data_IF_175237654369
#
_entry.id   IF_175237654369
#
_cell.length_a   1.000
_cell.length_b   1.000
_cell.length_c   1.000
_cell.angle_alpha   90.00
_cell.angle_beta   90.00
_cell.angle_gamma   90.00
#
_symmetry.space_group_name_H-M   'P 1'
#
loop_
_entity.id
_entity.type
_entity.pdbx_description
1 polymer ?
#
# COMPACT_ATOMS: atom_id res chain seq x y z
N UNK A 1 18.07 3.60 -15.66
CA UNK A 1 17.63 2.54 -14.96
C UNK A 1 17.68 1.23 -15.59
N UNK A 2 17.85 0.07 -15.22
CA UNK A 2 18.38 -1.38 -15.84
C UNK A 2 17.48 -2.34 -15.05
N UNK A 3 18.26 -2.52 -13.93
CA UNK A 3 17.64 -3.15 -13.08
C UNK A 3 16.42 -2.84 -11.60
N UNK A 4 15.22 -3.50 -11.06
CA UNK A 4 14.77 -3.08 -10.19
C UNK A 4 14.31 -3.81 -9.18
N UNK A 5 14.48 -3.45 -7.88
CA UNK A 5 13.71 -4.56 -6.94
C UNK A 5 13.18 -3.83 -6.02
N UNK A 6 11.33 -3.75 -6.12
CA UNK A 6 10.52 -3.48 -5.96
C UNK A 6 10.22 -4.06 -5.16
N UNK A 7 9.87 -3.06 -3.66
CA UNK A 7 9.06 -4.11 -2.33
C UNK A 7 7.79 -4.72 -2.57
N UNK A 8 7.19 -6.26 -1.99
CA UNK A 8 6.35 -6.78 -3.21
C UNK A 8 5.62 -7.57 -2.25
N UNK A 9 5.49 -7.05 -0.59
CA UNK A 9 4.46 -8.09 0.44
C UNK A 9 3.07 -8.40 0.07
N UNK A 10 2.46 -7.12 -0.82
CA UNK A 10 1.35 -7.14 -1.53
C UNK A 10 1.28 -6.79 -2.67
N UNK A 11 0.71 -6.80 -3.82
CA UNK A 11 0.16 -6.38 -5.45
C UNK A 11 -0.05 -4.82 -5.21
N UNK A 12 -0.92 -3.91 -4.33
CA UNK A 12 -1.25 -2.65 -4.10
C UNK A 12 0.42 -2.00 -3.88
N UNK A 13 1.39 -2.52 -3.34
CA UNK A 13 3.03 -1.87 -3.19
C UNK A 13 3.58 -1.79 -4.50
N UNK A 14 3.13 -2.75 -5.23
CA UNK A 14 4.29 -2.86 -6.58
C UNK A 14 3.21 -2.37 -7.13
N UNK A 15 1.75 -1.94 -7.42
CA UNK A 15 0.92 -1.07 -8.41
C UNK A 15 1.49 0.15 -8.29
N UNK A 16 1.53 0.91 -6.66
CA UNK A 16 1.55 2.19 -6.23
C UNK A 16 3.05 2.46 -6.63
N UNK A 17 4.01 1.79 -5.68
CA UNK A 17 5.81 2.23 -6.63
C UNK A 17 5.63 2.00 -8.09
N UNK A 18 5.20 1.40 -9.23
CA UNK A 18 5.16 1.37 -10.39
C UNK A 18 4.25 2.96 -11.50
N UNK A 19 3.20 2.95 -10.80
CA UNK A 19 2.72 4.66 -10.74
C UNK A 19 3.52 5.56 -10.38
N UNK A 20 3.93 6.01 -9.46
CA UNK A 20 5.29 6.79 -8.75
C UNK A 20 6.19 6.84 -9.17
N UNK A 21 6.83 5.45 -9.87
CA UNK A 21 8.21 5.72 -10.57
C UNK A 21 8.02 6.11 -12.17
N UNK A 22 6.69 5.78 -12.80
CA UNK A 22 6.37 6.18 -13.98
C UNK A 22 6.77 4.92 -14.85
N UNK A 23 6.54 3.63 -14.02
CA UNK A 23 6.92 1.97 -15.04
C UNK A 23 5.99 1.79 -15.01
N UNK A 24 5.60 0.81 -15.94
CA UNK A 24 4.58 -0.27 -16.66
C UNK A 24 4.76 -1.03 -15.73
N UNK A 25 3.51 -2.19 -15.30
CA UNK A 25 3.50 -3.55 -14.44
C UNK A 25 4.54 -4.61 -14.47
N UNK A 26 4.36 -4.34 -16.30
CA UNK A 26 4.65 -5.40 -17.19
C UNK A 26 6.19 -5.16 -17.92
N UNK A 27 6.70 -4.01 -17.03
CA UNK A 27 8.20 -3.52 -18.12
C UNK A 27 9.15 -4.69 -18.45
N UNK A 28 9.60 -4.50 -19.44
CA UNK A 28 10.37 -5.99 -19.76
C UNK A 28 11.50 -6.03 -18.78
N UNK A 29 12.03 -5.14 -17.84
CA UNK A 29 13.48 -5.00 -17.68
C UNK A 29 12.94 -5.59 -16.20
N UNK A 30 12.04 -6.16 -16.07
CA UNK A 30 11.30 -7.00 -14.46
C UNK A 30 11.31 -5.75 -13.54
N UNK A 31 10.87 -6.22 -12.51
CA UNK A 31 10.38 -5.60 -11.13
C UNK A 31 11.34 -5.92 -10.14
N UNK A 32 11.87 -7.02 -10.49
CA UNK A 32 12.29 -7.87 -9.04
C UNK A 32 13.85 -8.49 -10.02
N UNK A 33 14.56 -8.38 -8.60
CA UNK A 33 15.95 -9.00 -8.72
C UNK A 33 15.84 -10.29 -7.51
N UNK A 34 15.10 -10.64 -7.01
CA UNK A 34 14.69 -11.77 -5.98
C UNK A 34 13.75 -12.32 -6.94
N UNK A 35 13.36 -12.12 -7.09
CA UNK A 35 11.63 -12.83 -6.79
C UNK A 35 10.13 -12.42 -6.56
N UNK A 36 10.74 -11.81 -5.48
CA UNK A 36 9.58 -11.03 -4.72
C UNK A 36 8.89 -11.89 -3.64
N UNK A 37 8.70 -10.57 -2.34
CA UNK A 37 8.25 -11.21 -1.22
C UNK A 37 7.57 -12.79 -0.98
N UNK A 38 6.13 -12.58 -1.99
CA UNK A 38 5.46 -14.00 -1.64
C UNK A 38 6.09 -15.18 -1.89
N UNK A 39 6.85 -14.84 -3.28
CA UNK A 39 7.84 -16.08 -3.67
C UNK A 39 9.45 -16.60 -3.42
N UNK A 40 9.72 -15.43 -3.39
CA UNK A 40 11.14 -15.89 -2.56
C UNK A 40 11.45 -16.34 -1.50
N UNK A 41 10.24 -15.95 -0.38
CA UNK A 41 10.52 -16.31 1.31
C UNK A 41 11.24 -15.97 1.95
N UNK A 42 11.05 -15.12 2.98
CA UNK A 42 11.76 -14.38 3.69
C UNK A 42 11.44 -13.97 4.94
N UNK A 43 12.05 -13.46 5.84
CA UNK A 43 11.69 -12.30 7.14
C UNK A 43 11.31 -11.46 5.88
N UNK A 44 10.05 -10.91 6.06
CA UNK A 44 9.28 -9.68 5.61
C UNK A 44 9.99 -8.30 5.83
N UNK A 45 10.27 -7.89 7.26
CA UNK A 45 11.25 -7.12 7.42
C UNK A 45 12.64 -7.08 7.13
N UNK A 46 13.62 -8.09 6.60
CA UNK A 46 14.69 -8.11 6.09
C UNK A 46 14.59 -8.40 4.34
N UNK A 47 13.59 -8.67 3.75
CA UNK A 47 13.57 -8.56 2.58
C UNK A 47 14.34 -7.94 1.44
N UNK A 48 14.58 -6.91 2.26
CA UNK A 48 14.88 -5.96 0.78
C UNK A 48 16.40 -6.23 1.32
N UNK A 49 17.05 -6.13 1.91
CA UNK A 49 18.75 -6.84 2.55
C UNK A 49 19.00 -7.34 0.98
N UNK A 50 18.53 -8.85 1.22
CA UNK A 50 18.29 -9.97 0.00
C UNK A 50 18.44 -9.23 -1.27
N UNK A 51 17.08 -8.15 -1.42
CA UNK A 51 17.25 -7.23 -2.89
C UNK A 51 18.80 -6.60 -3.13
N UNK A 52 19.22 -5.73 -2.06
CA UNK A 52 20.81 -4.89 -2.53
C UNK A 52 21.69 -6.30 -2.45
N UNK A 53 21.68 -7.34 -1.72
CA UNK A 53 22.67 -8.27 -2.55
C UNK A 53 22.23 -8.73 -3.70
N UNK A 54 21.52 -9.64 -4.30
CA UNK A 54 21.24 -9.73 -5.41
C UNK A 54 21.31 -9.03 -6.56
N UNK A 55 21.17 -7.37 -6.24
CA UNK A 55 21.47 -6.43 -6.84
C UNK A 55 22.70 -6.13 -7.32
N UNK A 56 23.71 -6.22 -6.27
CA UNK A 56 25.18 -5.88 -5.99
C UNK A 56 25.90 -7.29 -6.86
N UNK A 57 25.44 -8.07 -6.76
CA UNK A 57 25.70 -9.46 -7.81
C UNK A 57 25.46 -8.98 -9.31
N UNK A 58 24.24 -8.66 -9.67
CA UNK A 58 24.20 -8.20 -11.12
C UNK A 58 24.52 -7.02 -11.69
N UNK A 59 24.95 -6.32 -11.04
CA UNK A 59 25.70 -4.89 -11.44
C UNK A 59 26.97 -4.99 -11.26
N UNK A 60 27.75 -6.11 -10.80
CA UNK A 60 29.30 -6.43 -10.92
C UNK A 60 29.38 -7.33 -12.48
N UNK A 61 28.26 -7.55 -13.30
CA UNK A 61 28.49 -8.59 -14.40
C UNK A 61 28.01 -7.48 -15.57
N UNK A 62 27.24 -6.60 -14.75
CA UNK A 62 26.73 -5.08 -16.04
C UNK A 62 27.48 -3.77 -15.15
N UNK A 63 28.98 -3.44 -15.14
CA UNK A 63 29.55 -2.41 -14.79
C UNK A 63 29.42 -0.99 -14.92
N UNK A 64 28.40 -0.57 -16.55
CA UNK A 64 27.74 0.55 -16.76
C UNK A 64 26.56 0.73 -16.23
N UNK A 65 25.77 -0.44 -15.76
CA UNK A 65 24.39 -0.53 -15.11
C UNK A 65 23.89 0.10 -14.12
N UNK A 66 22.62 0.87 -13.71
CA UNK A 66 21.71 1.53 -12.12
C UNK A 66 20.86 0.70 -12.04
N UNK A 67 21.05 0.01 -11.06
CA UNK A 67 19.78 -0.37 -10.01
C UNK A 67 19.28 -0.11 -8.91
N UNK A 68 17.63 0.13 -9.05
CA UNK A 68 16.79 0.66 -7.85
C UNK A 68 16.32 -0.77 -7.19
N UNK A 69 16.10 -0.08 -6.01
CA UNK A 69 15.61 -1.02 -4.84
C UNK A 69 14.70 0.06 -4.02
N UNK A 70 13.88 -0.52 -4.05
CA UNK A 70 12.76 0.26 -3.08
C UNK A 70 12.40 -0.79 -1.49
N UNK A 71 12.22 -0.24 -0.63
CA UNK A 71 12.04 -0.88 0.42
C UNK A 71 10.78 -0.47 1.42
N UNK A 72 9.56 -0.94 1.85
CA UNK A 72 8.30 -0.28 2.27
C UNK A 72 8.97 -0.89 3.72
N UNK A 73 7.74 -0.11 4.33
CA UNK A 73 7.58 -0.24 5.85
C UNK A 73 6.24 -0.28 6.07
N UNK A 74 5.35 -1.18 6.75
CA UNK A 74 4.36 -0.96 7.47
C UNK A 74 3.09 -0.87 6.34
N UNK A 75 2.29 0.04 6.33
CA UNK A 75 1.11 0.24 5.28
C UNK A 75 1.39 1.17 4.48
N UNK A 76 2.49 1.42 4.07
CA UNK A 76 3.06 2.28 2.75
C UNK A 76 3.41 3.54 3.91
N UNK A 77 3.45 3.22 5.04
CA UNK A 77 3.86 4.25 6.05
C UNK A 77 5.36 4.73 6.04
N UNK A 78 6.22 3.98 5.65
CA UNK A 78 7.77 4.10 5.61
C UNK A 78 8.26 3.90 4.51
N UNK A 79 9.17 4.40 3.15
CA UNK A 79 9.58 3.92 2.22
C UNK A 79 11.28 4.46 2.45
N UNK A 80 11.72 3.43 2.07
CA UNK A 80 13.17 3.59 1.61
C UNK A 80 13.66 3.26 0.11
N UNK A 81 14.31 3.71 -0.61
CA UNK A 81 15.29 3.85 -2.01
C UNK A 81 16.59 4.04 -2.05
N UNK A 82 17.48 3.16 -2.45
CA UNK A 82 18.66 2.83 -3.10
C UNK A 82 18.75 2.91 -4.57
N UNK A 83 19.70 3.66 -5.05
CA UNK A 83 20.06 3.41 -6.12
C UNK A 83 22.09 2.64 -6.01
N UNK A 84 22.30 2.06 -6.87
CA UNK A 84 23.18 1.15 -7.32
C UNK A 84 23.98 1.31 -8.69
N UNK A 85 25.28 1.13 -8.25
CA UNK A 85 26.10 1.26 -10.09
C UNK A 85 27.88 0.86 -9.21
N UNK A 86 27.74 0.27 -10.12
CA UNK A 86 29.52 0.34 -10.24
C UNK A 86 30.13 1.25 -10.84
N UNK A 87 29.32 2.47 -11.51
CA UNK A 87 30.54 3.32 -11.91
C UNK A 87 30.37 4.52 -10.59
N UNK A 88 31.34 5.11 -10.20
CA UNK A 88 31.93 5.58 -9.07
C UNK A 88 31.09 7.23 -9.29
N UNK A 89 31.17 7.79 -8.39
CA UNK A 89 30.44 8.77 -7.96
C UNK A 89 31.22 10.11 -8.58
N UNK A 90 30.55 10.94 -9.55
CA UNK A 90 31.58 12.21 -10.06
C UNK A 90 32.13 13.02 -9.08
N UNK A 91 30.62 13.16 -7.70
CA UNK A 91 30.75 14.11 -7.14
C UNK A 91 31.19 13.88 -5.79
N UNK A 92 31.43 14.57 -4.93
CA UNK A 92 30.99 13.84 -3.34
C UNK A 92 29.48 13.78 -2.94
N UNK A 93 29.99 12.50 -2.39
CA UNK A 93 28.69 12.00 -1.38
C UNK A 93 27.81 13.03 -0.65
N UNK A 94 26.72 13.53 -1.27
CA UNK A 94 25.75 14.18 -0.53
C UNK A 94 24.57 13.49 0.64
N UNK A 95 24.42 13.83 1.45
CA UNK A 95 22.92 12.85 2.07
C UNK A 95 21.80 13.88 1.02
N UNK A 96 20.48 13.24 1.37
CA UNK A 96 19.16 14.01 0.97
C UNK A 96 19.14 15.23 1.80
N UNK A 97 18.05 15.61 1.73
CA UNK A 97 17.11 16.91 2.71
C UNK A 97 15.85 16.18 2.76
N UNK A 98 16.09 14.92 3.31
CA UNK A 98 15.15 13.89 4.06
C UNK A 98 13.83 14.89 4.91
N UNK A 99 14.42 15.75 5.68
CA UNK A 99 13.55 16.73 6.41
C UNK A 99 12.44 17.94 6.08
N UNK A 100 13.46 18.09 4.54
CA UNK A 100 12.09 19.14 3.86
C UNK A 100 11.30 18.34 3.24
N UNK A 101 11.61 17.18 2.58
CA UNK A 101 10.87 16.26 1.85
C UNK A 101 9.63 16.09 2.86
N UNK A 102 10.09 15.44 4.25
CA UNK A 102 9.31 15.14 5.41
C UNK A 102 7.67 16.15 5.22
N UNK A 103 8.63 17.59 5.64
CA UNK A 103 8.19 18.48 6.07
C UNK A 103 6.85 18.77 4.85
N UNK A 104 7.12 18.85 3.85
CA UNK A 104 6.49 18.88 2.68
C UNK A 104 5.25 18.15 2.76
N UNK A 105 5.50 16.51 2.99
CA UNK A 105 4.46 15.53 3.08
C UNK A 105 3.68 16.16 4.72
N UNK A 106 4.27 16.55 5.23
CA UNK A 106 3.40 16.45 6.54
C UNK A 106 2.66 17.59 6.40
N UNK A 107 2.63 18.79 5.43
CA UNK A 107 1.67 20.01 5.43
C UNK A 107 0.89 19.53 4.51
N UNK A 108 0.24 18.27 3.71
CA UNK A 108 -0.56 17.90 2.74
C UNK A 108 -1.72 17.98 3.46
N UNK A 109 -2.57 18.35 2.73
CA UNK A 109 -3.94 18.10 2.96
C UNK A 109 -4.46 16.39 3.16
N UNK A 110 -4.96 16.19 4.48
CA UNK A 110 -5.43 14.42 4.73
C UNK A 110 -7.30 14.73 5.19
N UNK A 111 -7.68 14.10 4.48
CA UNK A 111 -9.08 13.78 5.05
C UNK A 111 -9.26 13.83 6.71
N UNK A 112 -10.12 14.13 7.41
CA UNK A 112 -10.53 14.75 8.47
C UNK A 112 -11.26 12.98 8.83
N UNK A 113 -10.98 13.02 10.23
CA UNK A 113 -11.99 11.20 10.42
C UNK A 113 -12.46 11.64 12.41
N UNK A 114 -13.31 10.23 11.54
CA UNK A 114 -14.81 10.88 12.89
C UNK A 114 -14.64 9.58 13.61
N UNK A 115 -14.85 8.99 15.05
CA UNK A 115 -14.97 7.96 15.47
C UNK A 115 -16.27 7.49 15.23
N UNK A 116 -16.76 8.57 15.94
CA UNK A 116 -18.46 8.32 16.26
C UNK A 116 -19.22 9.37 14.82
N UNK A 117 -19.13 8.13 13.87
CA UNK A 117 -20.01 8.73 12.78
C UNK A 117 -21.24 9.04 12.81
N UNK A 118 -22.41 9.17 12.26
CA UNK A 118 -23.83 9.29 12.38
C UNK A 118 -24.41 9.83 11.04
N UNK A 119 -25.38 8.73 10.21
CA UNK A 119 -25.99 9.76 9.44
C UNK A 119 -26.13 9.15 7.83
N UNK A 120 -26.04 9.57 6.92
CA UNK A 120 -25.79 9.48 5.46
C UNK A 120 -24.38 9.27 5.12
N UNK A 121 -24.42 8.05 4.78
CA UNK A 121 -22.84 8.26 4.16
C UNK A 121 -22.52 6.93 2.66
N UNK A 122 -21.38 7.15 2.42
CA UNK A 122 -20.97 6.31 1.05
C UNK A 122 -19.84 5.48 1.91
N UNK A 123 -19.00 4.51 0.95
CA UNK A 123 -18.07 3.96 0.84
C UNK A 123 -17.48 4.00 0.37
N UNK A 124 -16.21 3.91 0.55
CA UNK A 124 -14.77 4.44 0.02
C UNK A 124 -13.88 3.15 -0.29
N UNK A 125 -14.08 3.14 0.43
CA UNK A 125 -13.27 1.31 0.06
C UNK A 125 -13.34 0.30 1.67
N UNK A 126 -13.38 -1.03 0.99
CA UNK A 126 -13.98 -2.10 1.97
C UNK A 126 -13.13 -3.50 1.54
N UNK A 127 -12.80 -4.13 3.21
CA UNK A 127 -12.17 -5.50 3.09
C UNK A 127 -13.80 -6.56 3.94
N UNK A 128 -13.27 -8.12 3.33
CA UNK A 128 -13.40 -8.97 4.06
C UNK A 128 -12.56 -9.65 4.59
N UNK A 129 -12.47 -10.00 6.24
CA UNK A 129 -11.80 -10.57 7.03
C UNK A 129 -12.33 -12.17 6.71
N UNK A 130 -11.75 -13.14 6.39
CA UNK A 130 -11.67 -14.29 6.07
C UNK A 130 -11.33 -15.75 7.64
N UNK A 131 -11.83 -16.63 8.09
CA UNK A 131 -11.28 -17.57 9.16
C UNK A 131 -11.04 -18.61 8.44
N UNK A 132 -10.08 -19.26 8.25
CA UNK A 132 -10.53 -20.82 7.42
C UNK A 132 -11.22 -20.62 6.74
N UNK A 133 -11.36 -20.05 5.66
CA UNK A 133 -11.89 -20.03 4.47
C UNK A 133 -13.57 -19.48 4.36
N UNK A 134 -14.05 -19.05 5.69
CA UNK A 134 -15.45 -18.25 5.73
C UNK A 134 -14.99 -16.63 6.15
N UNK A 135 -16.02 -16.33 5.89
CA UNK A 135 -16.17 -15.00 6.05
C UNK A 135 -16.75 -14.59 7.40
N UNK A 136 -16.00 -13.85 8.40
CA UNK A 136 -16.30 -13.34 9.42
C UNK A 136 -16.47 -12.13 9.51
N UNK A 137 -16.16 -11.04 9.03
CA UNK A 137 -16.25 -9.66 9.56
C UNK A 137 -15.77 -8.44 8.03
N UNK A 138 -16.64 -7.50 8.25
CA UNK A 138 -16.14 -6.83 6.71
C UNK A 138 -15.61 -5.59 7.20
N UNK A 139 -14.94 -4.46 6.58
CA UNK A 139 -14.27 -3.50 7.52
C UNK A 139 -14.79 -2.68 6.20
N UNK A 140 -14.87 -1.39 6.57
CA UNK A 140 -15.51 -0.37 5.67
C UNK A 140 -15.13 0.68 5.92
N UNK A 141 -14.56 1.03 5.41
CA UNK A 141 -13.74 3.16 5.18
C UNK A 141 -14.81 3.44 4.22
N UNK A 142 -15.53 4.31 5.34
CA UNK A 142 -16.86 5.30 4.43
C UNK A 142 -16.64 7.12 4.57
N UNK A 143 -16.95 7.99 4.14
CA UNK A 143 -17.21 9.22 4.20
C UNK A 143 -19.03 9.72 4.38
N UNK A 144 -19.09 10.53 5.53
CA UNK A 144 -20.73 10.91 5.66
C UNK A 144 -20.88 11.90 4.31
N UNK A 145 -21.64 12.08 4.15
CA UNK A 145 -22.26 12.93 3.00
C UNK A 145 -21.98 14.26 3.37
N UNK A 146 -22.49 14.90 4.31
CA UNK A 146 -22.80 16.12 5.11
C UNK A 146 -21.36 16.81 5.58
N UNK A 147 -20.57 15.84 5.89
CA UNK A 147 -18.66 16.46 6.20
C UNK A 147 -18.10 16.32 5.22
N UNK A 148 -17.82 15.28 4.60
CA UNK A 148 -16.66 14.08 4.08
C UNK A 148 -16.05 13.38 5.23
N UNK A 149 -16.04 13.89 6.10
CA UNK A 149 -14.94 12.92 7.24
C UNK A 149 -15.01 11.49 7.26
N UNK A 150 -13.75 11.01 7.33
CA UNK A 150 -13.85 10.00 7.35
C UNK A 150 -14.01 8.81 8.16
N UNK A 151 -14.81 7.74 8.16
CA UNK A 151 -14.82 6.93 9.45
C UNK A 151 -14.83 5.70 8.83
N UNK A 152 -14.23 4.80 10.12
CA UNK A 152 -13.94 3.24 10.33
C UNK A 152 -15.73 2.54 10.82
N UNK A 153 -15.88 1.69 10.38
CA UNK A 153 -17.22 0.17 10.58
C UNK A 153 -17.40 -0.71 10.11
N UNK A 154 -18.07 -1.72 10.14
CA UNK A 154 -18.35 -3.02 9.70
C UNK A 154 -19.82 -2.63 9.30
N UNK A 155 -19.93 -3.53 8.55
CA UNK A 155 -21.65 -4.75 8.23
C UNK A 155 -22.17 -4.84 9.54
N UNK A 156 -23.58 -5.14 9.58
CA UNK A 156 -24.00 -6.43 10.23
C UNK A 156 -23.11 -7.70 9.89
N UNK A 157 -23.03 -8.68 10.59
CA UNK A 157 -22.52 -9.85 10.85
C UNK A 157 -23.26 -10.98 10.18
N UNK A 158 -24.10 -10.64 9.09
CA UNK A 158 -25.00 -11.44 8.60
C UNK A 158 -24.28 -11.84 6.90
N UNK A 159 -24.35 -13.37 7.08
CA UNK A 159 -23.47 -14.09 5.79
C UNK A 159 -23.85 -13.65 4.38
N UNK A 160 -25.01 -12.82 4.22
CA UNK A 160 -25.50 -12.08 2.81
C UNK A 160 -25.05 -10.95 2.58
N UNK A 161 -24.73 -10.46 3.36
CA UNK A 161 -24.06 -9.01 3.78
C UNK A 161 -22.39 -9.79 2.88
N UNK A 162 -22.18 -10.51 3.35
CA UNK A 162 -20.74 -10.25 3.09
C UNK A 162 -20.75 -11.05 1.91
N UNK A 163 -21.72 -11.93 1.74
CA UNK A 163 -21.41 -12.57 0.53
C UNK A 163 -21.49 -11.70 -0.80
N UNK A 164 -22.38 -10.80 -0.53
CA UNK A 164 -22.74 -9.89 -1.93
C UNK A 164 -21.49 -8.63 -1.63
N UNK A 165 -20.82 -8.82 -0.79
CA UNK A 165 -19.41 -7.80 -0.36
C UNK A 165 -18.14 -8.26 -1.18
N UNK A 166 -18.15 -9.43 -1.43
CA UNK A 166 -17.75 -10.28 -2.22
C UNK A 166 -17.98 -10.54 -3.80
N UNK A 167 -19.18 -10.65 -3.92
CA UNK A 167 -19.57 -10.68 -5.61
C UNK A 167 -19.80 -9.51 -6.16
N UNK A 168 -20.36 -8.45 -5.59
CA UNK A 168 -20.62 -7.04 -5.62
C UNK A 168 -19.77 -5.81 -5.54
N UNK A 169 -19.34 -5.08 -6.76
CA UNK A 169 -18.83 -4.22 -6.09
C UNK A 169 -19.63 -2.78 -5.06
N UNK A 170 -18.91 -2.63 -3.76
CA UNK A 170 -19.99 -1.60 -3.09
C UNK A 170 -18.73 -0.40 -3.44
N UNK A 171 -18.13 -0.05 -3.91
CA UNK A 171 -17.42 1.18 -4.01
C UNK A 171 -18.25 2.36 -4.32
N UNK A 172 -18.64 3.41 -3.80
CA UNK A 172 -19.87 4.08 -3.64
C UNK A 172 -21.21 4.31 -3.37
N UNK A 173 -21.21 2.65 -2.96
CA UNK A 173 -22.86 2.32 -1.99
C UNK A 173 -22.77 3.68 -0.85
N UNK A 174 -24.00 4.04 -1.15
CA UNK A 174 -24.87 4.47 -0.09
C UNK A 174 -25.44 3.57 1.29
N UNK A 175 -25.08 4.42 2.56
CA UNK A 175 -26.72 3.75 3.76
C UNK A 175 -26.18 5.05 4.93
N UNK A 176 -26.33 3.94 5.99
CA UNK A 176 -26.52 5.13 7.04
C UNK A 176 -25.92 4.36 7.66
N UNK A 177 -24.54 5.02 8.54
CA UNK A 177 -23.85 4.63 9.75
C UNK A 177 -24.16 4.76 10.88
N UNK A 178 -24.07 4.17 12.21
CA UNK A 178 -24.07 4.80 13.74
C UNK A 178 -23.23 3.90 14.51
N UNK A 179 -23.11 4.36 15.12
CA UNK A 179 -22.16 3.67 16.64
C UNK A 179 -23.33 2.76 16.78
N UNK A 180 -22.41 1.59 17.49
CA UNK A 180 -22.95 0.88 18.15
C UNK A 180 -22.38 -0.49 19.04
N UNK A 181 -22.49 0.38 20.71
CA UNK A 181 -21.63 -0.20 21.61
C UNK A 181 -19.87 0.25 21.04
N UNK A 182 -18.90 -0.23 21.17
CA UNK A 182 -17.63 0.02 20.49
C UNK A 182 -17.49 0.07 18.86
N UNK A 183 -17.96 -0.27 18.19
CA UNK A 183 -17.74 -0.33 16.74
C UNK A 183 -18.66 0.43 16.33
N UNK A 184 -18.98 0.74 15.09
CA UNK A 184 -19.59 1.56 13.79
C UNK A 184 -20.23 0.22 13.24
N UNK A 185 -21.54 0.66 12.97
CA UNK A 185 -22.06 -0.14 11.66
C UNK A 185 -22.57 0.57 10.69
N UNK A 186 -22.50 0.35 9.45
CA UNK A 186 -22.85 1.02 7.92
C UNK A 186 -24.23 0.25 7.64
N UNK A 187 -25.11 0.61 7.57
CA UNK A 187 -26.36 -0.05 6.99
C UNK A 187 -26.56 0.10 5.67
N UNK A 188 -26.42 -0.76 4.01
CA UNK A 188 -26.65 0.05 2.80
C UNK A 188 -28.02 0.32 2.87
N UNK A 189 -28.62 0.99 2.13
CA UNK A 189 -29.45 1.53 1.17
C UNK A 189 -29.92 0.97 0.50
#
# INVERSE_FOLDING_TARGET
MECFDIYSCFPSAVAIACEELGLACDDPRGLTVTGGLPFFGGPGNNYSLHGIASMVEKLRRKPSAFGLITANGGYLTKHASGVYSCQPLASEWQLPDSDSIQREVDSLDYPVFTETPQGDATIETYTVCFKRGEPVRSIVIGRLLTTDERFVANTAAEPQLFDDLIKHDWIGRRGQVRQCGELNLFEPV
#
